data_IF_703556525104
#
_entry.id   IF_703556525104
#
_cell.length_a   1.000
_cell.length_b   1.000
_cell.length_c   1.000
_cell.angle_alpha   90.00
_cell.angle_beta   90.00
_cell.angle_gamma   90.00
#
_symmetry.space_group_name_H-M   'P 1'
#
loop_
_entity.id
_entity.type
_entity.pdbx_description
1 polymer ?
#
# COMPACT_ATOMS: atom_id res chain seq x y z
N UNK A 1 -12.47 -0.61 2.41
CA UNK A 1 -12.54 0.54 2.42
C UNK A 1 -11.43 0.64 1.55
N UNK A 2 -10.79 1.34 0.68
CA UNK A 2 -10.43 1.71 -0.33
C UNK A 2 -8.75 2.37 0.50
N UNK A 3 -7.64 1.88 0.90
CA UNK A 3 -7.22 2.78 1.08
C UNK A 3 -5.58 3.09 0.21
N UNK A 4 -5.22 4.71 0.41
CA UNK A 4 -4.08 4.95 0.06
C UNK A 4 -2.43 4.41 0.77
N UNK A 5 -1.91 4.16 0.26
CA UNK A 5 -0.60 4.00 0.74
C UNK A 5 -0.24 4.42 1.95
N UNK A 6 -0.87 6.10 1.71
CA UNK A 6 -0.50 6.83 3.01
C UNK A 6 -1.35 6.42 4.89
N UNK A 7 -2.30 6.05 4.14
CA UNK A 7 -3.15 5.69 5.54
C UNK A 7 -2.75 4.04 6.12
N UNK A 8 -2.37 3.70 4.51
CA UNK A 8 -2.00 2.39 4.96
C UNK A 8 -1.02 2.31 6.08
N UNK A 9 0.15 3.02 5.77
CA UNK A 9 1.79 3.52 6.60
C UNK A 9 1.17 3.50 8.03
N UNK A 10 0.56 4.81 7.95
CA UNK A 10 0.13 5.04 9.19
C UNK A 10 -1.12 3.81 10.18
N UNK A 11 -1.85 3.00 9.69
CA UNK A 11 -2.42 2.41 10.09
C UNK A 11 -1.52 0.83 10.49
N UNK A 12 -0.17 0.65 9.91
CA UNK A 12 0.81 -0.29 10.38
C UNK A 12 1.83 0.23 11.31
N UNK A 13 1.92 1.64 11.00
CA UNK A 13 2.63 2.43 12.30
C UNK A 13 4.35 1.93 11.43
N UNK A 14 3.90 1.77 10.21
CA UNK A 14 5.77 1.95 9.41
C UNK A 14 5.58 2.89 8.37
N UNK A 15 6.88 2.92 7.51
CA UNK A 15 6.96 4.00 6.38
C UNK A 15 6.22 3.98 5.40
N UNK A 16 5.89 5.22 4.18
CA UNK A 16 4.62 4.45 3.32
C UNK A 16 5.82 4.08 1.85
N UNK A 17 7.18 3.71 2.07
CA UNK A 17 7.86 3.64 0.97
C UNK A 17 8.14 1.95 1.63
N UNK A 18 8.33 1.68 3.34
CA UNK A 18 8.03 0.12 3.06
C UNK A 18 7.28 -0.47 3.04
N UNK A 19 5.88 0.09 2.62
CA UNK A 19 4.52 -0.02 1.88
C UNK A 19 4.60 -0.40 0.76
N UNK A 20 5.16 0.82 -0.19
CA UNK A 20 5.59 0.37 -1.47
C UNK A 20 6.60 -0.67 -2.08
N UNK A 21 7.50 -1.00 -0.90
CA UNK A 21 8.29 -2.22 -1.02
C UNK A 21 7.66 -3.34 -0.80
N UNK A 22 6.87 -3.46 -0.10
CA UNK A 22 5.51 -4.48 0.41
C UNK A 22 4.85 -5.17 -1.27
N UNK A 23 4.03 -3.61 -1.13
CA UNK A 23 2.96 -4.23 -2.64
C UNK A 23 3.52 -4.37 -3.96
N UNK A 24 5.37 -3.70 -4.08
CA UNK A 24 5.95 -3.94 -5.45
C UNK A 24 6.79 -5.64 -5.04
N UNK A 25 6.87 -6.10 -4.00
CA UNK A 25 6.81 -7.71 -3.80
C UNK A 25 5.92 -8.78 -3.78
N UNK A 26 4.84 -7.90 -4.18
CA UNK A 26 3.28 -8.74 -3.92
C UNK A 26 2.95 -9.07 -2.61
N UNK A 27 3.51 -8.81 -1.70
CA UNK A 27 3.00 -9.54 -0.30
C UNK A 27 2.09 -8.28 0.52
N UNK A 28 0.94 -7.63 -0.41
CA UNK A 28 0.01 -7.03 0.18
C UNK A 28 -1.09 -7.67 -1.08
N UNK A 29 -1.81 -8.66 -0.37
CA UNK A 29 -3.10 -9.46 -0.51
C UNK A 29 -4.11 -8.68 -1.08
N UNK A 30 -4.03 -8.16 -2.77
CA UNK A 30 -5.45 -7.98 -3.38
C UNK A 30 -5.33 -6.06 -3.35
N UNK A 31 -3.66 -5.96 -3.54
CA UNK A 31 -4.02 -4.51 -3.64
C UNK A 31 -3.20 -4.43 -5.21
N UNK A 32 -3.44 -3.02 -5.52
CA UNK A 32 -3.01 -2.98 -6.94
C UNK A 32 -3.07 -1.61 -7.66
N UNK A 33 -2.25 -1.31 -8.67
CA UNK A 33 -2.43 0.01 -9.17
C UNK A 33 -3.31 0.19 -10.02
N UNK A 34 -3.38 1.93 -9.66
CA UNK A 34 -4.05 2.55 -10.61
C UNK A 34 -3.25 3.83 -10.82
N UNK A 35 -3.07 4.01 -12.03
CA UNK A 35 -2.33 4.98 -12.73
C UNK A 35 -1.15 4.58 -11.65
N UNK A 36 -0.50 6.14 -11.17
CA UNK A 36 0.77 6.12 -10.54
C UNK A 36 0.52 5.55 -8.91
N UNK A 37 -0.66 5.94 -8.17
CA UNK A 37 -0.96 5.11 -6.96
C UNK A 37 -1.52 3.76 -7.17
N UNK A 38 -1.11 3.01 -5.71
CA UNK A 38 -1.62 1.80 -5.39
C UNK A 38 -2.89 1.85 -4.25
N UNK A 39 -3.43 0.84 -4.46
CA UNK A 39 -5.21 0.73 -3.90
C UNK A 39 -4.91 -0.46 -3.11
N UNK A 40 -4.98 -0.23 -1.57
CA UNK A 40 -5.38 -0.97 -0.88
C UNK A 40 -6.81 -1.52 -0.67
N UNK A 41 -6.86 -2.95 -0.72
CA UNK A 41 -8.30 -3.42 0.16
C UNK A 41 -8.83 -2.90 1.82
#
# INVERSE_FOLDING_TARGET
MMISTAQAADLLGVSATRVRYLLGKGRVKGAYKVGRTWVIP
#
